data_IF_071523784749
#
_entry.id   IF_071523784749
#
_cell.length_a   1.000
_cell.length_b   1.000
_cell.length_c   1.000
_cell.angle_alpha   90.00
_cell.angle_beta   90.00
_cell.angle_gamma   90.00
#
_symmetry.space_group_name_H-M   'P 1'
#
loop_
_entity.id
_entity.type
_entity.pdbx_description
1 polymer ?
#
# COMPACT_ATOMS: atom_id res chain seq x y z
N UNK A 1 -29.28 -4.67 -18.57
CA UNK A 1 -28.07 -5.00 -17.95
C UNK A 1 -27.45 -4.20 -17.39
N UNK A 2 -26.94 -4.22 -15.43
CA UNK A 2 -25.93 -3.19 -15.51
C UNK A 2 -24.60 -3.83 -15.57
N UNK A 3 -23.36 -2.88 -15.74
CA UNK A 3 -22.38 -2.63 -16.14
C UNK A 3 -21.46 -3.02 -14.55
N UNK A 4 -20.86 -3.81 -14.05
CA UNK A 4 -20.09 -4.04 -13.06
C UNK A 4 -18.40 -3.55 -13.50
N UNK A 5 -18.36 -2.18 -12.82
CA UNK A 5 -17.17 -1.51 -13.13
C UNK A 5 -16.38 -1.41 -11.43
N UNK A 6 -14.76 -1.61 -12.09
CA UNK A 6 -14.05 -1.48 -10.96
C UNK A 6 -12.78 -0.49 -11.11
N UNK A 7 -12.66 -0.35 -10.34
CA UNK A 7 -11.44 1.24 -10.20
C UNK A 7 -10.56 0.90 -9.70
N UNK A 8 -9.14 1.12 -9.73
CA UNK A 8 -8.24 1.34 -8.48
C UNK A 8 -7.42 2.59 -8.25
N UNK A 9 -7.52 3.52 -7.16
CA UNK A 9 -6.87 4.77 -6.88
C UNK A 9 -5.63 4.37 -6.34
N UNK A 10 -4.31 4.61 -7.21
CA UNK A 10 -2.92 4.53 -6.86
C UNK A 10 -2.42 6.01 -6.52
N UNK A 11 -2.10 6.38 -5.60
CA UNK A 11 -0.99 7.62 -5.15
C UNK A 11 0.78 7.56 -5.31
N UNK A 12 0.96 8.67 -5.61
CA UNK A 12 2.84 8.60 -5.36
C UNK A 12 3.19 10.03 -4.69
N UNK A 13 3.69 9.58 -3.87
CA UNK A 13 4.07 10.75 -2.59
C UNK A 13 5.86 10.24 -1.89
N UNK A 14 6.07 11.14 -1.40
CA UNK A 14 7.42 11.20 -0.79
C UNK A 14 7.39 9.96 0.64
N UNK A 15 6.52 9.30 0.92
CA UNK A 15 6.49 8.45 1.70
C UNK A 15 5.37 7.47 1.62
N UNK A 16 5.00 6.11 2.18
CA UNK A 16 4.10 5.31 2.08
C UNK A 16 2.76 5.86 2.91
N UNK A 17 3.23 6.45 3.83
CA UNK A 17 1.69 6.97 4.48
C UNK A 17 1.25 8.25 3.82
N UNK A 18 1.72 8.87 3.15
CA UNK A 18 1.69 10.16 2.66
C UNK A 18 0.77 9.65 1.02
N UNK A 19 1.36 8.50 0.73
CA UNK A 19 0.37 7.86 -0.61
C UNK A 19 -0.69 7.30 -0.44
N UNK A 20 -0.69 6.52 0.67
CA UNK A 20 -1.84 6.17 1.35
C UNK A 20 -3.58 7.14 1.70
N UNK A 21 -2.76 8.34 2.41
CA UNK A 21 -3.69 9.40 2.62
C UNK A 21 -4.13 9.66 1.08
N UNK A 22 -3.23 10.12 -0.22
CA UNK A 22 -3.44 10.65 -1.32
C UNK A 22 -4.37 9.62 -1.44
N UNK A 23 -4.30 8.68 -1.59
CA UNK A 23 -5.14 7.18 -2.46
C UNK A 23 -6.48 7.22 -1.81
N UNK A 24 -6.55 7.39 0.12
CA UNK A 24 -7.64 7.27 0.51
C UNK A 24 -8.89 8.05 -0.21
N UNK A 25 -8.46 9.47 0.03
CA UNK A 25 -9.38 10.36 -0.57
C UNK A 25 -9.55 10.62 -2.08
N UNK A 26 -8.44 10.18 -2.78
CA UNK A 26 -9.15 10.19 -4.25
C UNK A 26 -10.36 8.96 -4.13
N UNK A 27 -10.40 7.39 -3.38
CA UNK A 27 -11.46 6.53 -3.14
C UNK A 27 -12.99 7.49 -2.22
N UNK A 28 -12.63 8.20 -1.98
CA UNK A 28 -13.72 8.82 -1.38
C UNK A 28 -14.52 9.79 -2.03
N UNK A 29 -13.59 10.46 -3.11
CA UNK A 29 -14.47 11.11 -4.13
C UNK A 29 -15.08 10.89 -5.17
N UNK A 30 -14.82 9.22 -5.65
CA UNK A 30 -15.67 8.87 -5.93
C UNK A 30 -17.01 8.55 -5.99
N UNK A 31 -17.95 8.97 -6.77
CA UNK A 31 -19.41 8.90 -6.28
C UNK A 31 -19.82 7.75 -6.77
N UNK A 32 -21.37 7.61 -5.91
CA UNK A 32 -21.97 6.25 -6.25
C UNK A 32 -21.82 4.97 -5.26
N UNK A 33 -22.23 3.87 -5.02
CA UNK A 33 -22.44 2.93 -4.68
C UNK A 33 -20.89 1.92 -5.07
N UNK A 34 -19.81 2.35 -3.83
CA UNK A 34 -18.37 2.04 -3.58
C UNK A 34 -18.16 0.99 -2.70
N UNK A 35 -17.67 -0.17 -2.81
CA UNK A 35 -17.03 -0.91 -2.00
C UNK A 35 -15.89 -1.14 -1.61
N UNK A 36 -14.73 -0.79 -1.14
CA UNK A 36 -13.84 -0.71 -0.71
C UNK A 36 -13.25 -0.74 0.37
N UNK A 37 -11.70 -1.41 0.89
CA UNK A 37 -10.91 -1.49 1.48
C UNK A 37 -10.72 -0.16 2.33
N UNK A 38 -10.40 -0.06 3.49
CA UNK A 38 -9.86 1.42 4.18
C UNK A 38 -8.74 1.09 4.97
N UNK A 39 -8.09 -0.13 5.17
CA UNK A 39 -7.17 -0.68 5.69
C UNK A 39 -5.78 -1.03 5.45
N UNK A 40 -5.57 -0.70 3.60
CA UNK A 40 -4.39 -1.31 2.87
C UNK A 40 -3.68 -0.20 3.76
N UNK A 41 -2.18 -0.76 3.47
CA UNK A 41 -1.06 -0.18 3.78
C UNK A 41 -1.38 0.64 4.74
N UNK A 42 -2.06 -0.40 5.70
CA UNK A 42 -2.27 0.49 7.27
C UNK A 42 -0.50 0.54 8.06
N UNK A 43 -0.48 1.41 9.10
CA UNK A 43 0.69 1.23 9.78
C UNK A 43 1.30 0.40 10.28
N UNK A 44 0.40 -0.68 10.47
CA UNK A 44 0.82 -2.11 10.85
C UNK A 44 1.69 -2.76 10.09
N UNK A 45 0.89 -2.65 8.37
CA UNK A 45 1.10 -3.29 7.27
C UNK A 45 2.83 -2.44 6.72
N UNK A 46 2.67 -1.76 7.51
CA UNK A 46 4.02 -0.90 6.64
C UNK A 46 5.22 -0.95 7.57
N UNK A 47 4.97 -0.82 9.46
CA UNK A 47 5.98 -1.73 10.02
C UNK A 47 6.25 -2.80 9.77
N UNK A 48 5.51 -4.14 9.33
CA UNK A 48 5.93 -5.01 9.41
C UNK A 48 6.78 -5.35 8.08
N UNK A 49 5.92 -4.63 6.76
CA UNK A 49 6.95 -4.87 5.74
C UNK A 49 8.54 -4.18 5.86
N UNK A 50 8.59 -2.82 6.81
CA UNK A 50 9.76 -2.15 6.66
C UNK A 50 10.84 -3.18 7.53
N UNK A 51 10.09 -3.68 8.46
CA UNK A 51 11.13 -4.67 9.38
C UNK A 51 11.40 -5.95 8.46
N UNK A 52 10.23 -6.86 8.10
CA UNK A 52 10.70 -7.60 6.90
C UNK A 52 12.17 -6.98 5.65
N UNK A 53 11.69 -6.36 5.09
CA UNK A 53 12.89 -5.90 4.47
C UNK A 53 14.36 -5.13 4.85
N UNK A 54 14.25 -4.58 6.13
CA UNK A 54 15.69 -5.14 6.86
C UNK A 54 15.74 -6.44 6.82
N UNK A 55 15.27 -7.27 7.65
CA UNK A 55 16.06 -8.46 7.86
C UNK A 55 16.32 -9.07 6.27
N UNK A 56 15.79 -9.35 5.21
CA UNK A 56 16.32 -9.56 4.04
C UNK A 56 17.27 -8.72 3.55
N UNK A 57 17.54 -7.58 3.73
CA UNK A 57 18.54 -6.52 3.52
C UNK A 57 19.96 -6.95 4.15
N UNK A 58 19.79 -7.05 5.47
CA UNK A 58 20.81 -7.62 6.48
C UNK A 58 21.01 -9.26 6.41
N UNK A 59 20.09 -9.77 5.74
CA UNK A 59 20.74 -11.37 5.35
C UNK A 59 21.31 -11.37 3.93
N UNK A 60 21.76 -10.55 2.56
CA UNK A 60 21.93 -10.60 1.87
C UNK A 60 23.33 -10.25 1.86
N UNK A 61 23.62 -9.03 2.90
CA UNK A 61 24.99 -8.64 3.40
C UNK A 61 25.70 -9.58 3.93
N UNK A 62 25.40 -11.50 4.59
CA UNK A 62 26.85 -11.81 4.50
C UNK A 62 27.17 -12.51 3.86
N UNK A 63 28.45 -12.84 3.54
CA UNK A 63 29.17 -13.22 2.40
C UNK A 63 28.68 -14.47 1.94
N UNK A 64 28.54 -14.47 0.90
CA UNK A 64 28.30 -16.33 0.47
C UNK A 64 29.30 -17.12 0.70
N UNK A 65 29.34 -18.35 1.65
CA UNK A 65 30.27 -18.47 2.33
C UNK A 65 31.24 -19.08 1.32
N UNK A 66 32.49 -18.59 2.06
CA UNK A 66 33.58 -19.38 1.46
C UNK A 66 34.06 -20.92 1.65
#
# INVERSE_FOLDING_TARGET
>A
MGTSRTVAVAALAGSLAEAREISLRGVEAISGPLRWRNDIASAADLARSAAHMRLLRGRSRLPASA
#
